data_IF_806569183684
#
_entry.id   IF_806569183684
#
_cell.length_a   1.000
_cell.length_b   1.000
_cell.length_c   1.000
_cell.angle_alpha   90.00
_cell.angle_beta   90.00
_cell.angle_gamma   90.00
#
_symmetry.space_group_name_H-M   'P 1'
#
loop_
_entity.id
_entity.type
_entity.pdbx_description
1 polymer ?
#
# COMPACT_ATOMS: atom_id res chain seq x y z
N UNK A 1 -1.47 3.88 -1.39
CA UNK A 1 -2.68 3.88 -1.00
C UNK A 1 -3.47 4.89 0.39
N UNK A 2 -4.37 5.12 0.14
CA UNK A 2 -5.27 6.19 1.36
C UNK A 2 -5.32 5.52 2.61
N UNK A 3 -5.04 4.72 2.65
CA UNK A 3 -4.73 3.43 3.76
C UNK A 3 -3.92 3.33 4.77
N UNK A 4 -2.90 3.79 4.08
CA UNK A 4 -1.32 3.48 5.13
C UNK A 4 -1.46 5.08 5.81
N UNK A 5 -1.74 6.01 5.07
CA UNK A 5 -1.65 7.63 5.75
C UNK A 5 -2.94 7.51 6.88
N UNK A 6 -4.08 6.94 7.15
CA UNK A 6 -5.10 6.85 8.21
C UNK A 6 -4.37 5.80 9.00
N UNK A 7 -3.47 4.74 8.94
CA UNK A 7 -2.86 3.86 9.82
C UNK A 7 -1.39 5.14 10.84
N UNK A 8 -0.82 5.94 10.10
CA UNK A 8 0.00 6.55 10.28
C UNK A 8 -0.63 7.58 11.54
N UNK A 9 -1.87 8.01 10.88
CA UNK A 9 -2.10 9.23 11.34
C UNK A 9 -2.33 9.05 12.62
N UNK A 10 -3.19 7.87 13.05
CA UNK A 10 -3.93 6.94 14.12
C UNK A 10 -2.73 6.73 15.04
N UNK A 11 -1.62 6.72 14.21
CA UNK A 11 -0.14 5.92 15.31
C UNK A 11 0.32 7.21 16.19
N UNK A 12 0.44 8.24 15.09
CA UNK A 12 0.89 9.80 15.82
C UNK A 12 -0.17 10.22 16.92
N UNK A 13 -1.43 9.55 16.63
CA UNK A 13 -2.49 10.27 17.85
C UNK A 13 -2.41 9.32 18.87
N UNK A 14 -2.58 8.42 18.96
CA UNK A 14 -1.65 7.08 19.52
C UNK A 14 -0.78 7.57 20.48
N UNK A 15 -0.06 7.96 19.50
CA UNK A 15 1.75 8.20 20.55
C UNK A 15 1.66 9.52 21.69
N UNK A 16 0.67 10.60 20.99
CA UNK A 16 0.44 11.74 21.66
C UNK A 16 -0.07 11.74 23.09
N UNK A 17 -1.06 11.19 22.81
CA UNK A 17 -2.13 10.85 24.09
C UNK A 17 -2.36 9.81 24.78
N UNK A 18 -1.42 8.56 24.32
CA UNK A 18 -1.78 7.49 25.21
C UNK A 18 -0.53 7.53 26.41
N UNK A 19 -1.11 6.93 27.64
CA UNK A 19 0.52 7.06 28.30
C UNK A 19 1.48 5.94 28.64
N UNK A 20 2.44 6.27 28.25
CA UNK A 20 3.89 5.59 28.05
C UNK A 20 3.94 4.69 28.69
N UNK A 21 3.74 4.48 30.43
CA UNK A 21 3.43 3.73 31.18
C UNK A 21 2.65 2.73 31.54
N UNK A 22 2.07 2.40 30.95
CA UNK A 22 0.92 1.53 30.29
C UNK A 22 1.46 0.36 29.81
N UNK A 23 1.52 -0.83 29.83
CA UNK A 23 1.62 -1.85 29.18
C UNK A 23 1.03 -2.27 27.63
N UNK A 24 -0.24 -2.24 27.68
CA UNK A 24 -0.86 -2.11 26.84
C UNK A 24 -0.80 -1.21 25.38
N UNK A 25 -0.39 0.10 25.97
CA UNK A 25 0.04 0.89 24.62
C UNK A 25 1.49 0.48 23.94
N UNK A 26 2.31 -0.28 24.53
CA UNK A 26 3.75 -0.75 23.46
C UNK A 26 3.30 -1.87 22.96
N UNK A 27 2.32 -2.90 23.56
CA UNK A 27 1.36 -3.66 22.47
C UNK A 27 0.55 -3.18 21.34
N UNK A 28 0.41 -2.54 21.29
CA UNK A 28 -0.68 -1.51 20.27
C UNK A 28 0.29 -0.65 19.30
N UNK A 29 1.75 -0.33 19.97
CA UNK A 29 2.36 0.51 19.01
C UNK A 29 2.81 -0.85 17.74
N UNK A 30 3.16 -1.83 18.71
CA UNK A 30 3.80 -2.65 17.96
C UNK A 30 2.72 -3.45 16.76
N UNK A 31 1.79 -3.67 17.00
CA UNK A 31 0.59 -4.04 16.28
C UNK A 31 0.43 -2.65 15.00
N UNK A 32 0.55 -1.72 15.68
CA UNK A 32 0.35 -0.74 14.58
C UNK A 32 1.84 0.03 13.63
N UNK A 33 2.78 -0.46 14.00
CA UNK A 33 3.63 -0.67 13.44
C UNK A 33 4.10 -2.01 12.05
N UNK A 34 3.34 -3.27 12.63
CA UNK A 34 3.76 -4.17 11.86
C UNK A 34 2.70 -3.88 10.61
N UNK A 35 1.29 -3.47 10.77
CA UNK A 35 0.22 -3.40 10.33
C UNK A 35 0.39 -2.10 9.22
N UNK A 36 0.90 -1.06 9.37
CA UNK A 36 1.67 0.07 8.45
C UNK A 36 2.68 -0.86 7.52
N UNK A 37 3.66 -1.96 8.05
CA UNK A 37 4.55 -2.08 7.05
C UNK A 37 3.70 -3.34 6.25
N UNK A 38 3.07 -3.75 6.60
CA UNK A 38 2.28 -4.92 5.82
C UNK A 38 1.78 -4.29 4.65
N UNK A 39 1.27 -3.08 5.09
CA UNK A 39 0.20 -2.37 3.99
C UNK A 39 0.83 -1.50 2.84
N UNK A 40 2.40 -0.98 3.80
CA UNK A 40 3.72 -0.48 2.60
C UNK A 40 4.07 -1.41 1.45
N UNK A 41 4.08 -3.12 1.84
CA UNK A 41 4.91 -3.56 1.24
C UNK A 41 3.49 -4.39 -0.11
N UNK A 42 2.44 -4.33 0.42
CA UNK A 42 1.43 -4.46 -0.92
C UNK A 42 1.04 -3.62 -1.40
N UNK A 43 1.46 -2.60 -0.91
CA UNK A 43 0.94 -1.40 -2.27
C UNK A 43 2.35 -0.92 -2.95
N UNK A 44 3.95 -1.38 -2.53
CA UNK A 44 5.10 -1.42 -3.31
C UNK A 44 4.77 -2.58 -4.42
N UNK A 45 4.08 -3.95 -3.88
CA UNK A 45 3.92 -5.04 -4.95
C UNK A 45 2.89 -4.31 -6.02
N UNK A 46 2.01 -3.72 -5.89
CA UNK A 46 0.51 -3.61 -6.49
C UNK A 46 1.48 -2.48 -7.60
N UNK A 47 2.40 -1.74 -7.36
CA UNK A 47 3.11 -0.67 -8.17
C UNK A 47 3.62 -1.35 -9.09
N UNK A 48 4.54 -2.49 -8.84
CA UNK A 48 5.54 -3.32 -9.98
C UNK A 48 4.61 -3.95 -11.17
N UNK A 49 3.69 -4.67 -10.04
CA UNK A 49 2.65 -5.22 -10.78
C UNK A 49 1.58 -4.53 -12.21
N UNK A 50 1.22 -3.74 -11.52
CA UNK A 50 0.17 -2.50 -12.73
C UNK A 50 1.14 -1.95 -13.82
N UNK A 51 2.32 -1.42 -13.90
CA UNK A 51 3.34 -0.99 -14.60
C UNK A 51 3.28 -2.34 -15.69
N UNK A 52 3.66 -3.59 -15.27
CA UNK A 52 4.13 -4.66 -16.17
C UNK A 52 2.58 -5.09 -16.93
N UNK A 53 1.60 -5.32 -16.15
CA UNK A 53 -0.17 -5.00 -16.90
C UNK A 53 -0.28 -4.03 -18.11
N UNK A 54 -0.12 -2.77 -17.41
CA UNK A 54 0.16 -1.55 -18.39
C UNK A 54 0.52 -2.18 -19.66
N UNK A 55 2.15 -2.45 -19.81
CA UNK A 55 3.27 -2.29 -20.69
C UNK A 55 2.51 -3.32 -21.72
N UNK A 56 2.25 -4.74 -21.17
CA UNK A 56 1.37 -5.96 -21.57
C UNK A 56 -0.05 -5.52 -22.37
N UNK A 57 -1.05 -4.52 -21.36
CA UNK A 57 -2.17 -4.45 -22.49
C UNK A 57 -2.16 -3.39 -23.51
N UNK A 58 -1.07 -2.22 -23.38
CA UNK A 58 -0.90 -1.48 -24.68
C UNK A 58 -0.17 -2.64 -26.11
N UNK A 59 0.93 -2.94 -25.74
CA UNK A 59 1.59 -4.10 -26.86
C UNK A 59 0.19 -5.03 -27.11
N UNK A 60 -0.58 -5.33 -26.53
CA UNK A 60 -1.58 -6.25 -27.24
C UNK A 60 -2.71 -4.96 -27.90
N UNK A 61 -3.63 -4.18 -27.53
CA UNK A 61 -3.69 -3.10 -28.36
C UNK A 61 -3.64 -2.89 -29.72
N UNK A 62 -1.65 -2.68 -29.57
CA UNK A 62 -1.29 -2.38 -30.91
C UNK A 62 -1.13 -3.83 -32.61
N UNK A 63 -0.76 -4.78 -31.48
CA UNK A 63 -0.96 -6.15 -32.91
C UNK A 63 -2.36 -6.14 -32.93
N UNK A 64 -3.85 -5.82 -32.16
CA UNK A 64 -4.68 -6.23 -32.97
C UNK A 64 -5.35 -4.51 -33.59
N UNK A 65 -5.04 -3.68 -33.77
CA UNK A 65 -5.37 -2.48 -34.54
C UNK A 65 -4.38 -2.66 -36.38
N UNK A 66 -3.53 -3.80 -35.82
CA UNK A 66 -2.32 -4.09 -37.15
C UNK A 66 -3.32 -5.29 -38.23
N UNK A 67 -3.65 -5.97 -37.04
CA UNK A 67 -4.36 -6.99 -37.95
C UNK A 67 -5.98 -6.66 -38.08
N UNK A 68 -6.79 -5.26 -37.78
CA UNK A 68 -7.85 -5.19 -37.94
C UNK A 68 -7.86 -4.13 -39.28
N UNK A 69 -6.78 -3.31 -40.13
CA UNK A 69 -6.61 -2.72 -41.01
C UNK A 69 -5.55 -3.32 -41.73
N UNK A 70 -5.33 -5.00 -42.24
CA UNK A 70 -5.02 -5.74 -43.61
C UNK A 70 -6.43 -6.67 -43.73
#
# INVERSE_FOLDING_TARGET
>A
MGGLIIIVSILISTLLWADINNKNIWILIFVLITFGLIGFYDDYKNLNIQQAMVLKARQNYYYKYCFLAL
#
